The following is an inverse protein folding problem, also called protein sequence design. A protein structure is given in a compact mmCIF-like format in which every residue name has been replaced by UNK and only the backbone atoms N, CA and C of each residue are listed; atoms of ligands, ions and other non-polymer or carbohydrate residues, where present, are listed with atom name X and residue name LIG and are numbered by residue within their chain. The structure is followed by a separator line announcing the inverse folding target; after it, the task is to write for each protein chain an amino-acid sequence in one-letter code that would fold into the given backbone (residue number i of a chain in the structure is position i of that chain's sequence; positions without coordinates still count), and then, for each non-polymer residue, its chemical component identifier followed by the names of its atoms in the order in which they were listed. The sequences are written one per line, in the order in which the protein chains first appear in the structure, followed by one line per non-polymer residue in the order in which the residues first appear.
data_IF_113672634854
#
_entry.id   IF_113672634854
#
_cell.length_a   1.000
_cell.length_b   1.000
_cell.length_c   1.000
_cell.angle_alpha   90.00
_cell.angle_beta   90.00
_cell.angle_gamma   90.00
#
_symmetry.space_group_name_H-M   'P 1'
#
loop_
_entity.id
_entity.type
_entity.pdbx_description
1 polymer ?
#
# COMPACT_ATOMS: atom_id res chain seq x y z
N UNK A 1 -63.17 55.38 -0.25
CA UNK A 1 -63.74 55.41 1.08
C UNK A 1 -64.15 53.80 1.51
N UNK A 2 -63.51 52.53 1.04
CA UNK A 2 -63.69 51.02 1.45
C UNK A 2 -63.33 50.64 2.49
N UNK A 3 -64.31 49.68 3.33
CA UNK A 3 -64.02 49.18 4.82
C UNK A 3 -63.01 48.01 4.32
N UNK A 4 -61.96 48.35 5.37
CA UNK A 4 -61.16 46.57 5.53
C UNK A 4 -62.09 46.16 6.31
N UNK A 5 -62.40 44.63 5.83
CA UNK A 5 -62.65 43.79 6.67
C UNK A 5 -61.42 42.50 7.41
N UNK A 6 -61.30 43.08 8.65
CA UNK A 6 -60.72 42.00 9.59
C UNK A 6 -61.09 40.50 9.59
N UNK A 7 -60.18 39.49 9.23
CA UNK A 7 -61.03 38.11 8.92
C UNK A 7 -60.76 37.89 10.78
N UNK A 8 -61.16 36.58 11.20
CA UNK A 8 -61.30 36.48 12.67
C UNK A 8 -59.82 35.20 12.44
N UNK A 9 -59.19 35.02 13.62
CA UNK A 9 -57.74 33.98 13.91
C UNK A 9 -58.30 32.77 13.59
N UNK A 10 -57.82 31.68 12.84
CA UNK A 10 -57.84 30.63 12.71
C UNK A 10 -56.97 29.65 13.95
N UNK A 11 -57.86 28.55 14.63
CA UNK A 11 -57.47 27.89 15.28
C UNK A 11 -56.01 27.06 15.06
N UNK A 12 -55.64 26.99 15.73
CA UNK A 12 -53.92 26.10 15.94
C UNK A 12 -53.78 24.75 15.74
N UNK A 13 -53.59 24.43 14.33
CA UNK A 13 -53.56 22.45 14.64
C UNK A 13 -52.60 22.05 15.43
N UNK A 14 -53.19 20.99 16.07
CA UNK A 14 -52.91 20.02 17.46
C UNK A 14 -51.74 18.91 17.33
N UNK A 15 -50.82 18.77 17.92
CA UNK A 15 -49.46 18.66 18.01
C UNK A 15 -49.28 17.21 17.74
N UNK A 16 -49.24 16.68 16.43
CA UNK A 16 -49.67 15.38 16.00
C UNK A 16 -47.53 14.48 16.31
N UNK A 17 -47.69 13.48 17.33
CA UNK A 17 -46.64 13.06 18.13
C UNK A 17 -46.31 11.96 17.29
N UNK A 18 -45.28 12.43 16.43
CA UNK A 18 -44.11 11.40 15.37
C UNK A 18 -43.92 9.83 16.45
N UNK A 19 -44.40 9.32 16.15
CA UNK A 19 -44.13 7.45 16.53
C UNK A 19 -43.16 7.29 15.62
N UNK A 20 -41.42 7.74 16.18
CA UNK A 20 -40.52 7.14 15.70
C UNK A 20 -39.99 6.03 15.98
N UNK A 21 -40.86 4.98 14.83
CA UNK A 21 -40.31 3.26 14.30
C UNK A 21 -39.59 3.25 14.09
N UNK A 22 -38.58 3.21 14.93
CA UNK A 22 -37.05 2.68 14.86
C UNK A 22 -36.97 1.46 14.13
N UNK A 23 -36.63 1.54 12.72
CA UNK A 23 -36.48 0.03 11.53
C UNK A 23 -35.39 -0.20 11.92
N UNK A 24 -35.14 -1.38 12.79
CA UNK A 24 -33.97 -1.92 13.35
C UNK A 24 -33.64 -3.16 12.02
N UNK A 25 -32.54 -2.52 10.75
CA UNK A 25 -33.06 -3.68 9.67
C UNK A 25 -32.09 -4.68 9.73
N UNK A 26 -32.64 -5.72 10.17
CA UNK A 26 -31.77 -6.77 10.55
C UNK A 26 -30.59 -6.94 9.27
N UNK A 27 -29.51 -7.19 9.74
CA UNK A 27 -28.65 -7.59 9.01
C UNK A 27 -27.98 -8.58 8.58
N UNK A 28 -28.48 -9.61 7.79
CA UNK A 28 -28.40 -10.68 7.16
C UNK A 28 -26.39 -11.09 7.98
N UNK A 29 -26.06 -12.55 7.98
CA UNK A 29 -24.74 -12.42 8.55
C UNK A 29 -24.14 -12.86 6.96
N UNK A 30 -23.15 -11.54 6.47
CA UNK A 30 -22.90 -11.53 4.83
C UNK A 30 -21.76 -13.00 4.77
N UNK A 31 -21.67 -13.26 3.49
CA UNK A 31 -20.90 -14.06 3.51
C UNK A 31 -19.26 -13.30 3.53
N UNK A 32 -18.67 -14.11 4.67
CA UNK A 32 -16.94 -13.26 4.34
C UNK A 32 -15.80 -13.52 3.16
N UNK A 33 -16.68 -14.43 1.81
CA UNK A 33 -16.07 -14.35 0.73
C UNK A 33 -16.39 -13.50 -0.07
N UNK A 34 -17.93 -12.54 -0.01
CA UNK A 34 -17.77 -11.62 -0.71
C UNK A 34 -17.35 -10.22 -1.85
N UNK A 35 -16.26 -9.94 -0.55
CA UNK A 35 -15.15 -9.53 -1.34
C UNK A 35 -14.23 -9.98 -2.01
N UNK A 36 -13.90 -10.97 -1.62
CA UNK A 36 -13.10 -11.56 -2.18
C UNK A 36 -13.59 -12.51 -3.59
N UNK A 37 -14.50 -12.65 -3.68
CA UNK A 37 -15.23 -13.21 -5.09
C UNK A 37 -15.50 -12.00 -5.88
N UNK A 38 -15.84 -11.17 -5.33
CA UNK A 38 -15.54 -9.61 -6.56
C UNK A 38 -14.49 -9.13 -6.55
N UNK A 39 -13.55 -9.03 -5.81
CA UNK A 39 -12.09 -8.94 -5.91
C UNK A 39 -11.23 -10.04 -7.29
N UNK A 40 -12.09 -11.22 -7.07
CA UNK A 40 -11.20 -12.44 -7.80
C UNK A 40 -12.22 -11.89 -8.81
N UNK A 41 -13.62 -11.76 -9.25
CA UNK A 41 -14.13 -11.75 -10.67
C UNK A 41 -13.57 -10.48 -10.94
N UNK A 42 -12.86 -9.39 -10.91
CA UNK A 42 -12.78 -8.10 -11.20
C UNK A 42 -11.05 -8.39 -11.81
N UNK A 43 -10.46 -8.48 -10.63
CA UNK A 43 -9.04 -9.39 -11.00
C UNK A 43 -8.85 -10.66 -11.95
N UNK A 44 -9.31 -11.36 -11.45
CA UNK A 44 -8.56 -12.21 -11.82
C UNK A 44 -7.77 -12.85 -11.35
N UNK A 45 -6.79 -14.10 -12.12
CA UNK A 45 -5.96 -14.48 -11.18
C UNK A 45 -5.01 -13.76 -10.70
N UNK A 46 -4.14 -13.57 -9.48
CA UNK A 46 -3.39 -13.15 -8.83
C UNK A 46 -1.87 -13.19 -9.67
N UNK A 47 -1.53 -11.63 -9.93
CA UNK A 47 0.15 -11.68 -10.27
C UNK A 47 0.97 -10.40 -9.26
N UNK A 48 1.75 -10.25 -9.17
CA UNK A 48 2.56 -9.79 -8.38
C UNK A 48 2.66 -8.14 -9.03
N UNK A 49 2.38 -7.69 -10.66
CA UNK A 49 1.60 -6.55 -10.69
C UNK A 49 0.79 -5.52 -10.52
N UNK A 50 -0.69 -6.48 -9.95
CA UNK A 50 -1.34 -6.42 -9.45
C UNK A 50 -1.72 -6.25 -8.15
N UNK A 51 -0.50 -6.51 -7.15
CA UNK A 51 0.34 -6.53 -5.78
C UNK A 51 -0.72 -4.80 -5.00
N UNK A 52 -0.10 -3.85 -5.59
CA UNK A 52 -0.77 -2.22 -5.21
C UNK A 52 -1.96 -2.28 -5.42
N UNK A 53 -2.55 -2.60 -6.25
CA UNK A 53 -3.96 -2.00 -6.75
C UNK A 53 -4.65 -3.14 -5.51
N UNK A 54 -4.63 -4.21 -5.33
CA UNK A 54 -5.05 -4.76 -4.45
C UNK A 54 -4.73 -4.20 -2.95
N UNK A 55 -3.96 -3.99 -2.61
CA UNK A 55 -3.54 -3.46 -1.36
C UNK A 55 -4.10 -2.24 -0.80
N UNK A 56 -4.61 -1.40 -2.33
CA UNK A 56 -5.47 -0.15 -1.96
C UNK A 56 -6.89 -0.90 -1.54
N UNK A 57 -7.77 -1.86 -2.76
CA UNK A 57 -8.43 -2.22 -2.33
C UNK A 57 -9.22 -3.10 -1.15
N UNK A 58 -8.22 -3.33 -0.52
CA UNK A 58 -8.40 -4.38 0.74
C UNK A 58 -7.84 -3.19 1.79
N UNK A 59 -7.23 -1.99 1.87
CA UNK A 59 -7.23 -1.07 2.45
C UNK A 59 -8.23 -0.37 2.91
N UNK A 60 -9.11 0.10 1.78
CA UNK A 60 -10.21 0.38 1.67
C UNK A 60 -11.63 -0.21 2.19
N UNK A 61 -11.41 -1.79 1.97
CA UNK A 61 -12.41 -2.47 2.57
C UNK A 61 -12.05 -2.74 4.45
N UNK A 62 -10.68 -2.19 4.87
CA UNK A 62 -10.71 -2.48 6.18
C UNK A 62 -11.11 -1.63 6.44
N UNK A 63 -11.19 -0.32 5.83
CA UNK A 63 -11.07 0.73 6.56
C UNK A 63 -13.43 0.90 7.05
N UNK A 64 -13.93 0.20 5.23
CA UNK A 64 -15.48 0.44 5.52
C UNK A 64 -15.98 -0.36 6.70
N UNK A 65 -15.35 -1.63 7.04
CA UNK A 65 -15.28 -2.64 7.83
C UNK A 65 -15.38 -2.05 9.05
N UNK A 66 -14.29 -1.29 9.61
CA UNK A 66 -14.19 -0.88 10.88
C UNK A 66 -14.67 0.75 10.94
N UNK A 67 -15.51 1.13 9.75
CA UNK A 67 -16.45 2.26 9.97
C UNK A 67 -17.64 1.59 10.62
N UNK A 68 -18.41 0.61 9.96
CA UNK A 68 -19.24 -0.20 10.18
C UNK A 68 -19.22 -0.57 11.26
N UNK A 69 -18.44 -1.26 12.31
CA UNK A 69 -18.31 -1.33 13.70
C UNK A 69 -18.07 -0.17 14.78
N UNK A 70 -18.13 0.89 13.96
CA UNK A 70 -17.98 1.99 15.28
C UNK A 70 -16.92 2.23 15.87
N UNK A 71 -15.59 1.27 14.99
CA UNK A 71 -14.19 0.62 16.09
C UNK A 71 -13.07 1.95 15.82
N UNK A 72 -13.72 3.15 14.94
CA UNK A 72 -13.18 4.66 14.57
C UNK A 72 -12.84 5.46 15.83
N UNK A 73 -14.08 5.36 16.65
CA UNK A 73 -13.89 6.04 17.64
C UNK A 73 -12.49 6.11 18.95
N UNK A 74 -11.54 5.01 18.56
CA UNK A 74 -10.48 5.32 19.57
C UNK A 74 -9.71 5.98 18.91
N UNK A 75 -8.65 6.50 20.15
CA UNK A 75 -7.82 7.28 20.38
C UNK A 75 -6.80 7.25 18.71
N UNK A 76 -6.42 8.34 18.50
CA UNK A 76 -5.80 8.10 16.65
C UNK A 76 -4.43 7.59 16.66
N UNK A 77 -3.97 7.09 17.99
CA UNK A 77 -2.96 5.82 18.04
C UNK A 77 -3.09 4.84 17.37
N UNK A 78 -4.29 3.86 18.02
CA UNK A 78 -4.73 2.75 17.34
C UNK A 78 -5.58 2.69 16.44
N UNK A 79 -5.76 3.44 15.84
CA UNK A 79 -6.70 3.49 14.98
C UNK A 79 -6.05 2.56 13.39
N UNK A 80 -4.60 2.72 13.15
CA UNK A 80 -3.52 2.16 12.20
C UNK A 80 -3.62 1.27 12.45
N UNK A 81 -2.96 0.29 14.21
CA UNK A 81 -2.97 -0.94 14.17
C UNK A 81 -4.09 -1.78 13.91
N UNK A 82 -5.57 -1.04 13.98
CA UNK A 82 -7.00 -1.91 13.93
C UNK A 82 -6.98 -2.13 12.35
N UNK A 83 -6.30 -0.75 11.46
CA UNK A 83 -6.64 -1.10 10.42
C UNK A 83 -6.00 -2.12 9.32
N UNK A 84 -4.55 -1.93 9.65
CA UNK A 84 -3.59 -3.13 9.53
C UNK A 84 -3.98 -4.38 9.75
N UNK A 85 -4.87 -4.68 11.18
CA UNK A 85 -4.78 -6.21 11.30
C UNK A 85 -6.07 -6.53 10.72
N UNK A 86 -7.00 -5.33 10.57
CA UNK A 86 -8.24 -5.66 9.79
C UNK A 86 -7.76 -5.85 8.21
N UNK A 87 -6.74 -5.00 7.32
CA UNK A 87 -6.52 -5.12 6.35
C UNK A 87 -5.89 -7.05 5.75
N UNK A 88 -5.31 -7.27 7.40
CA UNK A 88 -4.60 -8.68 7.35
C UNK A 88 -5.98 -9.88 7.14
N UNK A 89 -6.93 -9.85 7.65
CA UNK A 89 -8.07 -10.60 8.14
C UNK A 89 -8.74 -10.54 6.58
N UNK A 90 -8.73 -9.59 5.76
CA UNK A 90 -9.49 -9.24 4.53
C UNK A 90 -8.70 -10.11 3.68
N UNK A 91 -7.25 -9.99 3.69
CA UNK A 91 -6.53 -10.30 2.73
C UNK A 91 -6.53 -12.10 3.21
N UNK A 92 -6.45 -12.36 4.48
CA UNK A 92 -6.76 -14.21 4.40
C UNK A 92 -7.85 -14.69 4.11
N UNK A 93 -9.35 -14.14 4.16
CA UNK A 93 -10.33 -14.01 3.71
C UNK A 93 -10.30 -14.36 2.04
N UNK A 94 -8.94 -14.18 1.62
CA UNK A 94 -8.74 -14.31 -0.07
C UNK A 94 -8.34 -15.87 -0.36
N UNK A 95 -8.58 -16.74 -0.37
CA UNK A 95 -8.04 -18.23 -0.80
C UNK A 95 -6.92 -18.05 -2.05
N UNK A 96 -7.82 -17.76 -2.88
CA UNK A 96 -7.03 -17.30 -4.33
C UNK A 96 -6.04 -16.61 -4.51
N UNK A 97 -5.58 -16.27 -3.68
CA UNK A 97 -4.07 -15.38 -3.76
C UNK A 97 -3.30 -16.13 -2.63
N UNK A 98 -2.43 -16.63 -3.61
CA UNK A 98 -1.13 -17.87 -3.08
C UNK A 98 -0.79 -17.06 -1.20
N UNK A 99 -0.56 -17.85 -0.63
CA UNK A 99 -0.07 -17.59 0.88
C UNK A 99 0.68 -16.87 1.18
N UNK A 100 2.01 -17.45 -0.03
CA UNK A 100 3.53 -16.76 0.11
C UNK A 100 3.11 -14.78 -0.57
N UNK A 101 2.16 -15.01 -1.38
CA UNK A 101 2.19 -13.63 -1.95
C UNK A 101 1.11 -12.83 -0.91
N UNK A 102 0.32 -13.25 0.08
CA UNK A 102 -0.82 -12.61 0.96
C UNK A 102 0.01 -11.56 2.16
N UNK A 103 1.11 -11.91 2.60
CA UNK A 103 2.27 -11.59 3.20
C UNK A 103 2.19 -9.80 2.80
N UNK A 104 2.90 -10.24 1.55
CA UNK A 104 3.24 -9.40 0.20
C UNK A 104 2.54 -8.06 0.28
N UNK A 105 1.13 -8.45 0.01
CA UNK A 105 0.28 -7.33 0.05
C UNK A 105 0.31 -6.35 0.81
N UNK A 106 0.93 -6.71 2.16
CA UNK A 106 1.45 -6.05 3.38
C UNK A 106 2.16 -5.21 3.42
N UNK A 107 3.21 -5.09 2.46
CA UNK A 107 4.55 -4.97 2.75
C UNK A 107 4.39 -3.44 1.93
N UNK A 108 5.37 -2.47 2.41
CA UNK A 108 5.50 -0.83 2.13
C UNK A 108 5.80 -1.07 0.33
N UNK A 109 6.74 -1.46 -0.21
CA UNK A 109 7.84 -1.31 -1.15
C UNK A 109 7.03 -2.80 -1.97
N UNK A 110 7.19 -2.85 -3.14
CA UNK A 110 7.26 -3.49 -4.32
C UNK A 110 8.37 -4.49 -3.87
N UNK A 111 9.92 -3.70 -3.78
CA UNK A 111 11.00 -4.40 -3.91
C UNK A 111 11.52 -4.75 -2.21
N UNK A 112 11.11 -4.06 -0.96
CA UNK A 112 11.95 -4.23 0.12
C UNK A 112 11.54 -4.96 1.07
N UNK A 113 10.12 -6.07 0.58
CA UNK A 113 9.83 -6.82 1.41
C UNK A 113 9.12 -6.57 2.96
N UNK A 114 9.55 -4.95 3.11
CA UNK A 114 9.06 -4.35 4.61
C UNK A 114 7.62 -4.29 4.98
N UNK A 115 7.12 -5.09 6.15
CA UNK A 115 6.10 -4.90 6.64
C UNK A 115 5.21 -3.59 6.29
N UNK A 116 4.17 -2.96 6.27
CA UNK A 116 3.59 -1.84 6.08
C UNK A 116 3.21 -1.73 7.59
N UNK A 117 3.61 -0.30 7.85
CA UNK A 117 3.01 0.19 9.15
C UNK A 117 2.12 0.93 9.25
N UNK A 118 1.38 0.76 10.78
CA UNK A 118 0.29 1.58 10.31
C UNK A 118 0.10 2.77 9.80
N UNK A 119 0.54 4.00 10.84
CA UNK A 119 0.86 4.84 9.80
C UNK A 119 1.43 5.02 8.42
N UNK A 120 1.97 4.04 7.82
CA UNK A 120 1.77 4.47 5.99
C UNK A 120 0.61 3.79 5.80
N UNK A 121 0.18 2.46 6.22
CA UNK A 121 -1.03 2.05 5.87
C UNK A 121 -2.31 2.96 5.59
N UNK A 122 -2.47 3.99 7.00
CA UNK A 122 -3.33 5.32 7.22
C UNK A 122 -3.17 6.29 6.06
N UNK A 123 -1.71 6.58 6.44
CA UNK A 123 -1.34 7.99 4.97
C UNK A 123 -1.66 6.99 3.80
N UNK A 124 -1.45 5.94 3.54
CA UNK A 124 -1.63 5.58 1.67
C UNK A 124 -3.62 5.12 1.55
N UNK A 125 -4.24 4.67 2.78
CA UNK A 125 -5.70 5.02 2.51
C UNK A 125 -5.77 6.59 2.39
N UNK A 126 -5.54 7.62 3.33
CA UNK A 126 -6.03 8.87 2.86
C UNK A 126 -5.41 9.28 1.30
N UNK A 127 -4.55 8.80 0.68
CA UNK A 127 -4.17 9.12 -0.18
C UNK A 127 -4.62 8.89 -1.76
N UNK A 128 -5.21 7.53 -1.25
CA UNK A 128 -6.04 6.75 -2.06
C UNK A 128 -7.75 7.23 -2.11
N UNK A 129 -8.06 7.82 -1.35
CA UNK A 129 -9.33 8.00 -1.39
C UNK A 129 -9.67 9.22 -1.91
N UNK A 130 -8.19 10.63 -1.44
CA UNK A 130 -8.22 12.04 -2.40
C UNK A 130 -7.75 11.80 -3.60
N UNK A 131 -6.96 10.74 -4.20
CA UNK A 131 -6.91 10.41 -5.14
C UNK A 131 -7.98 9.91 -6.41
N UNK A 132 -8.82 8.90 -5.52
CA UNK A 132 -10.71 8.82 -6.32
C UNK A 132 -11.34 9.92 -6.32
N UNK A 133 -11.57 10.97 -5.12
CA UNK A 133 -12.33 12.08 -5.22
C UNK A 133 -12.08 13.47 -6.06
N UNK A 134 -10.26 13.54 -6.42
CA UNK A 134 -9.87 14.64 -6.92
C UNK A 134 -9.67 14.41 -8.11
N UNK A 135 -9.10 13.25 -8.48
CA UNK A 135 -8.31 12.81 -9.85
C UNK A 135 -9.75 11.70 -10.71
N UNK A 136 -10.03 10.70 -10.17
CA UNK A 136 -10.80 9.59 -10.76
C UNK A 136 -12.47 10.17 -11.21
N UNK A 137 -12.92 10.44 -9.87
CA UNK A 137 -13.79 11.01 -10.65
C UNK A 137 -13.67 12.54 -11.26
N UNK A 138 -13.62 13.31 -11.13
CA UNK A 138 -13.70 14.63 -12.43
C UNK A 138 -13.27 13.64 -13.53
N UNK A 139 -11.93 12.80 -13.43
CA UNK A 139 -11.83 12.73 -15.12
C UNK A 139 -12.91 11.51 -15.66
N UNK A 140 -13.36 10.80 -14.89
CA UNK A 140 -14.26 9.77 -15.24
C UNK A 140 -16.19 10.66 -15.51
N UNK A 141 -16.37 11.47 -14.67
CA UNK A 141 -17.15 12.65 -15.01
C UNK A 141 -16.59 13.53 -16.47
N UNK A 142 -15.91 14.20 -16.67
CA UNK A 142 -15.01 14.58 -17.94
C UNK A 142 -15.48 13.57 -19.33
N UNK A 143 -14.59 12.77 -19.50
CA UNK A 143 -14.82 11.34 -19.76
C UNK A 143 -16.36 11.61 -20.28
N UNK A 144 -17.07 11.61 -19.26
CA UNK A 144 -18.86 11.48 -19.63
C UNK A 144 -19.14 10.07 -19.37
N UNK A 145 -20.15 9.55 -18.23
CA UNK A 145 -20.64 8.33 -18.36
C UNK A 145 -21.86 8.24 -19.45
N UNK A 146 -21.43 6.59 -20.25
CA UNK A 146 -22.98 6.02 -20.87
C UNK A 146 -23.74 5.54 -19.84
N UNK A 147 -25.08 5.87 -20.31
CA UNK A 147 -25.75 5.35 -19.02
C UNK A 147 -26.80 3.97 -19.90
N UNK A 148 -26.25 3.91 -21.08
CA UNK A 148 -26.89 2.60 -21.65
C UNK A 148 -26.05 1.31 -21.13
N UNK A 149 -24.46 1.93 -20.80
CA UNK A 149 -23.67 1.15 -19.98
C UNK A 149 -24.11 0.84 -18.71
N UNK A 150 -23.37 -0.11 -17.88
CA UNK A 150 -23.20 -0.56 -16.82
C UNK A 150 -21.87 -0.15 -16.07
N UNK A 151 -21.56 -0.04 -14.95
CA UNK A 151 -20.72 1.00 -13.96
C UNK A 151 -19.32 -0.10 -14.59
N UNK A 152 -19.03 -1.06 -14.71
CA UNK A 152 -18.11 -2.18 -14.90
C UNK A 152 -17.74 -1.90 -16.48
N UNK A 153 -18.87 -1.85 -17.51
CA UNK A 153 -18.69 -1.32 -18.93
C UNK A 153 -17.84 -0.08 -19.20
N UNK A 154 -18.35 1.01 -18.31
CA UNK A 154 -17.92 2.20 -18.02
C UNK A 154 -16.67 2.41 -17.68
N UNK A 155 -15.88 1.98 -16.73
CA UNK A 155 -14.71 2.23 -16.16
C UNK A 155 -13.81 1.16 -16.89
N UNK A 156 -14.23 0.41 -17.99
CA UNK A 156 -13.68 -0.17 -18.86
C UNK A 156 -13.44 0.23 -20.24
N UNK A 157 -14.41 1.26 -20.62
CA UNK A 157 -14.35 1.83 -21.63
C UNK A 157 -13.11 3.42 -21.55
N UNK A 158 -13.56 3.38 -20.12
CA UNK A 158 -12.67 4.79 -19.57
C UNK A 158 -10.97 4.30 -19.56
N UNK A 159 -10.55 3.20 -19.49
CA UNK A 159 -9.34 2.30 -19.66
C UNK A 159 -8.90 2.26 -20.61
N UNK A 160 -9.65 1.81 -21.71
CA UNK A 160 -9.18 1.79 -22.83
C UNK A 160 -8.91 3.30 -23.63
N UNK A 161 -9.76 4.57 -23.37
CA UNK A 161 -9.74 5.64 -23.67
C UNK A 161 -8.36 5.95 -23.13
N UNK A 162 -8.13 5.69 -21.69
CA UNK A 162 -6.88 6.50 -21.37
C UNK A 162 -5.53 5.72 -21.83
N UNK A 163 -5.78 4.66 -22.20
CA UNK A 163 -4.55 3.61 -22.81
C UNK A 163 -4.26 4.18 -24.50
N UNK A 164 -4.96 4.27 -25.18
CA UNK A 164 -5.32 4.92 -26.31
C UNK A 164 -4.51 6.34 -26.45
N UNK A 165 -4.64 7.20 -25.52
CA UNK A 165 -4.29 8.49 -26.02
C UNK A 165 -3.42 8.53 -24.83
N UNK A 166 -2.19 7.92 -24.47
CA UNK A 166 -1.41 7.88 -23.71
C UNK A 166 0.21 6.95 -24.49
N UNK A 167 -0.64 6.05 -25.39
CA UNK A 167 -0.08 5.41 -26.89
C UNK A 167 -0.08 5.59 -27.67
N UNK A 168 -0.85 6.47 -28.13
CA UNK A 168 -1.00 6.70 -29.96
C UNK A 168 -0.90 5.13 -30.30
N UNK A 169 -2.34 4.21 -29.90
CA UNK A 169 -1.98 3.16 -30.62
C UNK A 169 -3.65 2.30 -30.02
N UNK A 170 -4.57 2.22 -31.39
CA UNK A 170 -5.79 1.87 -31.05
C UNK A 170 -5.97 -0.19 -30.47
N UNK A 171 -4.43 -0.10 -29.92
CA UNK A 171 -4.72 -1.75 -29.73
C UNK A 171 -5.05 -1.60 -28.13
N UNK A 172 -5.76 -2.83 -27.94
CA UNK A 172 -6.58 -2.95 -26.61
C UNK A 172 -5.55 -3.34 -25.65
N UNK A 173 -6.16 -2.03 -24.68
CA UNK A 173 -4.88 -2.14 -23.35
C UNK A 173 -4.76 -3.62 -22.44
N UNK A 174 -3.60 -4.09 -22.26
CA UNK A 174 -3.55 -4.80 -21.42
C UNK A 174 -4.12 -5.46 -19.65
N UNK A 175 -4.96 -6.06 -19.26
CA UNK A 175 -4.87 -5.89 -17.83
C UNK A 175 -3.50 -5.55 -16.89
N UNK A 176 -2.67 -5.74 -16.93
CA UNK A 176 -1.51 -5.44 -16.27
C UNK A 176 -1.24 -3.90 -16.65
N UNK A 177 -1.71 -3.26 -17.93
CA UNK A 177 -1.57 -1.97 -17.79
C UNK A 177 -1.99 -0.90 -16.70
N UNK A 178 -3.44 -1.14 -16.43
CA UNK A 178 -4.12 -0.68 -15.25
C UNK A 178 -3.62 -0.80 -14.36
N UNK A 179 -2.42 -1.66 -13.63
CA UNK A 179 -2.39 -1.96 -12.05
C UNK A 179 -1.55 -1.20 -12.15
N UNK A 180 -0.42 -0.95 -13.08
CA UNK A 180 0.97 -0.96 -13.03
C UNK A 180 1.27 0.96 -13.32
N UNK A 181 -0.34 1.52 -14.11
CA UNK A 181 -0.48 2.77 -14.45
C UNK A 181 -1.48 3.79 -13.29
N UNK A 182 -2.57 2.81 -13.26
CA UNK A 182 -3.03 3.31 -12.09
C UNK A 182 -4.01 2.46 -10.86
N UNK A 183 -3.04 2.18 -10.40
CA UNK A 183 -3.63 0.89 -9.20
C UNK A 183 -4.44 1.81 -8.04
N UNK A 184 -5.31 2.73 -8.32
CA UNK A 184 -6.24 3.21 -7.23
C UNK A 184 -7.11 3.14 -7.77
N UNK A 185 -7.52 3.38 -9.38
CA UNK A 185 -8.81 2.71 -10.04
C UNK A 185 -9.07 1.64 -9.69
N UNK A 186 -8.61 0.65 -9.36
CA UNK A 186 -9.62 -0.77 -8.90
C UNK A 186 -10.00 -0.41 -8.06
N UNK A 187 -10.09 0.43 -6.82
CA UNK A 187 -10.71 0.82 -5.39
C UNK A 187 -11.87 1.56 -5.98
N UNK A 188 -11.70 1.98 -7.21
CA UNK A 188 -12.87 3.11 -7.51
C UNK A 188 -13.83 2.02 -7.99
N UNK A 189 -13.37 1.36 -9.15
CA UNK A 189 -14.26 0.08 -9.46
C UNK A 189 -15.42 -0.97 -8.83
N UNK A 190 -14.26 -1.16 -7.64
CA UNK A 190 -15.17 -1.76 -6.73
C UNK A 190 -15.98 -1.00 -6.38
N UNK A 191 -15.74 0.33 -5.53
CA UNK A 191 -16.09 0.50 -3.69
C UNK A 191 -17.30 1.97 -4.99
N UNK A 192 -17.09 2.25 -5.73
CA UNK A 192 -17.63 4.22 -6.29
C UNK A 192 -18.89 3.59 -7.93
N UNK A 193 -19.90 4.16 -7.48
CA UNK A 193 -20.89 4.13 -8.40
C UNK A 193 -20.61 5.30 -9.27
N UNK A 194 -20.44 5.85 -9.75
CA UNK A 194 -20.40 7.25 -11.11
C UNK A 194 -19.65 8.14 -9.48
N UNK A 195 -20.23 9.31 -9.27
CA UNK A 195 -19.56 10.35 -8.28
C UNK A 195 -20.10 9.61 -7.01
N UNK A 196 -20.51 8.41 -6.34
CA UNK A 196 -20.95 8.47 -4.78
C UNK A 196 -20.25 7.00 -4.69
N UNK A 197 -20.17 6.77 -3.33
CA UNK A 197 -19.50 5.60 -2.85
C UNK A 197 -20.87 4.46 -2.95
N UNK A 198 -20.22 3.49 -3.11
CA UNK A 198 -21.47 2.40 -3.92
C UNK A 198 -21.61 1.64 -2.96
N UNK A 199 -23.10 1.96 -1.85
CA UNK A 199 -24.14 1.40 -0.73
C UNK A 199 -24.40 -0.07 -1.20
N UNK A 200 -24.12 -0.36 -2.91
CA UNK A 200 -25.24 -1.61 -2.42
C UNK A 200 -24.05 -2.97 -2.30
N UNK A 201 -22.76 -2.35 -2.16
CA UNK A 201 -21.30 -3.16 -1.59
C UNK A 201 -21.57 -3.45 -0.37
N UNK A 202 -22.24 -5.18 0.26
CA UNK A 202 -22.25 -5.33 1.65
C UNK A 202 -20.90 -4.99 2.42
N UNK A 203 -20.59 -4.28 3.49
CA UNK A 203 -19.97 -4.54 4.34
C UNK A 203 -19.63 -5.74 5.03
N UNK A 204 -17.82 -6.37 4.69
CA UNK A 204 -18.29 -7.69 5.25
C UNK A 204 -17.29 -7.90 6.79
N UNK A 205 -17.78 -8.73 7.77
CA UNK A 205 -17.81 -8.43 8.63
C UNK A 205 -16.78 -9.84 9.36
N UNK A 206 -15.63 -9.00 9.14
CA UNK A 206 -14.02 -10.28 9.31
C UNK A 206 -13.88 -10.47 10.94
N UNK A 207 -13.30 -11.34 11.10
CA UNK A 207 -12.85 -11.80 12.83
C UNK A 207 -11.54 -11.72 12.92
N UNK A 208 -11.50 -10.65 13.86
CA UNK A 208 -10.25 -10.43 13.85
C UNK A 208 -9.52 -11.06 15.12
N UNK A 209 -8.74 -12.10 15.34
CA UNK A 209 -7.72 -12.94 16.12
C UNK A 209 -6.85 -12.47 16.54
N UNK A 210 -6.70 -11.48 17.45
CA UNK A 210 -6.05 -10.77 18.51
C UNK A 210 -5.14 -11.59 18.82
N UNK A 211 -3.99 -12.45 18.35
CA UNK A 211 -3.88 -13.02 19.10
C UNK A 211 -2.54 -11.89 20.32
N UNK A 212 -2.99 -12.09 21.41
CA UNK A 212 -2.41 -11.19 22.47
C UNK A 212 -1.48 -12.00 23.25
N UNK A 213 -0.55 -11.69 22.68
CA UNK A 213 1.33 -12.60 23.13
C UNK A 213 0.94 -11.79 24.52
N UNK A 214 0.87 -13.60 25.01
CA UNK A 214 0.44 -13.75 26.39
C UNK A 214 2.16 -12.97 27.01
N UNK A 215 2.52 -11.67 27.43
CA UNK A 215 3.24 -11.28 28.50
C UNK A 215 3.44 -12.14 29.55
N UNK A 216 4.25 -13.34 29.24
CA UNK A 216 4.82 -13.59 30.60
C UNK A 216 5.47 -12.88 31.69
N UNK A 217 4.77 -12.42 32.69
CA UNK A 217 5.15 -11.49 33.49
C UNK A 217 6.59 -11.68 33.80
N UNK A 218 7.47 -11.26 33.40
CA UNK A 218 9.09 -11.53 33.40
C UNK A 218 9.39 -11.22 34.73
N UNK A 219 9.08 -12.13 35.60
CA UNK A 219 9.59 -11.42 37.07
C UNK A 219 11.10 -10.89 37.24
N UNK A 220 11.07 -10.01 37.31
CA UNK A 220 12.24 -8.99 37.75
C UNK A 220 12.90 -9.64 38.59
N UNK A 221 13.53 -10.44 38.83
CA UNK A 221 14.60 -11.10 39.70
C UNK A 221 15.01 -9.87 40.43
N UNK A 222 15.73 -9.74 41.46
CA UNK A 222 16.24 -8.36 41.98
C UNK A 222 17.65 -8.35 41.61
N UNK A 223 18.34 -7.73 40.75
CA UNK A 223 19.55 -7.55 40.33
C UNK A 223 20.62 -7.00 42.10
N UNK A 224 21.84 -7.76 42.47
CA UNK A 224 22.48 -7.38 43.21
C UNK A 224 23.33 -5.96 42.98
N UNK A 225 23.05 -5.03 43.56
CA UNK A 225 23.67 -3.62 43.63
C UNK A 225 25.27 -3.92 42.72
N UNK A 226 25.71 -3.02 42.04
CA UNK A 226 26.99 -3.05 41.39
C UNK A 226 27.96 -2.71 42.52
N UNK A 227 28.77 -3.01 42.43
CA UNK A 227 30.04 -2.73 43.13
C UNK A 227 30.97 -1.21 42.65
N UNK A 228 30.98 0.24 42.85
CA UNK A 228 31.79 1.11 42.75
C UNK A 228 33.18 0.35 42.09
N UNK A 229 33.55 0.43 41.11
CA UNK A 229 34.79 0.52 40.75
C UNK A 229 35.53 1.42 39.91
N UNK A 230 35.68 2.80 40.79
CA UNK A 230 36.85 3.54 40.28
C UNK A 230 37.69 2.67 39.36
N UNK A 231 37.78 3.79 38.04
CA UNK A 231 38.72 3.71 37.35
C UNK A 231 39.24 4.75 36.56
N UNK A 232 40.57 4.89 37.02
CA UNK A 232 41.12 6.09 36.80
C UNK A 232 41.50 6.48 35.07
N UNK A 233 41.82 7.35 34.62
CA UNK A 233 42.28 7.98 34.07
C UNK A 233 43.82 7.74 33.19
N UNK A 234 43.14 7.41 31.63
CA UNK A 234 45.10 7.86 31.05
C UNK A 234 44.97 7.98 29.81
N UNK A 235 45.59 9.19 29.67
CA UNK A 235 45.53 10.10 28.19
C UNK A 235 46.69 9.25 27.26
N UNK A 236 46.18 9.56 26.19
CA UNK A 236 47.19 9.02 25.16
C UNK A 236 47.32 9.90 24.14
N UNK A 237 48.12 10.36 22.79
CA UNK A 237 48.63 11.42 22.05
C UNK A 237 48.26 11.45 21.09
N UNK A 238 47.96 12.06 20.15
CA UNK A 238 47.81 12.26 18.59
C UNK A 238 48.99 12.21 17.95
N UNK A 239 48.70 11.17 16.85
CA UNK A 239 49.35 11.10 15.98
C UNK A 239 49.09 11.53 14.44
N UNK A 240 50.11 12.49 13.94
CA UNK A 240 50.06 12.66 12.81
C UNK A 240 50.37 11.88 11.81
N UNK A 241 49.67 11.59 10.64
CA UNK A 241 50.03 10.71 9.60
C UNK A 241 49.38 11.81 7.92
N UNK A 242 50.33 11.45 7.44
CA UNK A 242 50.70 12.51 6.36
C UNK A 242 49.62 11.90 4.90
N UNK A 243 50.13 13.01 4.07
CA UNK A 243 49.40 13.91 3.12
C UNK A 243 50.21 12.35 1.88
N UNK A 244 49.76 11.85 1.46
CA UNK A 244 49.87 11.24 -0.31
C UNK A 244 49.06 11.73 -0.83
N UNK A 245 49.87 12.44 -1.84
CA UNK A 245 49.22 12.38 -3.22
C UNK A 245 49.41 12.28 -4.22
N UNK A 246 48.92 11.39 -5.33
CA UNK A 246 49.19 10.69 -6.51
C UNK A 246 48.07 10.76 -7.43
N UNK A 247 47.60 10.52 -8.59
CA UNK A 247 47.83 11.38 -9.97
C UNK A 247 46.83 11.23 -10.69
N UNK A 248 46.22 12.08 -11.39
CA UNK A 248 45.57 12.31 -13.40
C UNK A 248 45.72 11.08 -13.48
N UNK A 249 44.38 10.53 -13.80
CA UNK A 249 44.27 9.74 -15.44
C UNK A 249 43.18 9.95 -15.56
N UNK A 250 43.01 10.54 -17.09
CA UNK A 250 42.52 10.65 -18.67
C UNK A 250 40.86 10.01 -18.69
N UNK A 251 40.32 10.54 -19.62
CA UNK A 251 39.37 10.08 -19.78
C UNK A 251 38.87 9.19 -20.57
N UNK A 252 37.71 8.25 -20.63
CA UNK A 252 37.22 7.16 -21.53
C UNK A 252 36.38 7.59 -22.32
N UNK A 253 36.23 7.13 -23.47
CA UNK A 253 35.05 7.53 -24.78
C UNK A 253 34.24 6.62 -24.24
N UNK A 254 33.22 6.74 -25.29
CA UNK A 254 31.82 6.20 -25.50
C UNK A 254 31.90 5.02 -26.59
N UNK A 255 31.39 4.10 -26.15
CA UNK A 255 31.39 3.10 -26.94
C UNK A 255 30.16 2.66 -26.99
N UNK A 256 30.22 3.19 -28.64
CA UNK A 256 28.44 2.72 -29.27
C UNK A 256 28.49 1.39 -30.08
N UNK A 257 27.69 0.39 -29.71
CA UNK A 257 27.05 -0.66 -30.87
C UNK A 257 25.60 -0.88 -30.31
N UNK A 258 24.59 -0.79 -31.00
CA UNK A 258 24.66 -1.54 -32.23
C UNK A 258 23.99 -3.17 -32.47
N UNK A 259 21.89 -2.69 -32.59
CA UNK A 259 21.36 -3.67 -33.13
C UNK A 259 21.72 -5.12 -33.33
N UNK A 260 21.31 -5.91 -32.59
CA UNK A 260 21.20 -7.07 -33.14
C UNK A 260 19.55 -7.73 -32.81
N UNK A 261 18.78 -7.93 -34.00
CA UNK A 261 17.57 -9.05 -33.71
C UNK A 261 17.90 -10.68 -33.10
N UNK A 262 17.17 -10.95 -32.66
CA UNK A 262 16.66 -12.33 -33.01
C UNK A 262 15.38 -12.51 -32.27
N UNK A 263 14.89 -13.24 -33.90
CA UNK A 263 13.44 -13.77 -33.42
C UNK A 263 13.33 -15.14 -32.25
N UNK A 264 12.57 -15.16 -31.71
CA UNK A 264 12.41 -16.46 -30.42
C UNK A 264 11.54 -17.52 -31.08
N UNK A 265 11.74 -18.47 -31.75
CA UNK A 265 10.39 -19.50 -32.09
C UNK A 265 10.29 -20.09 -30.62
N UNK A 266 8.50 -20.40 -30.64
CA UNK A 266 8.15 -21.37 -29.76
C UNK A 266 8.22 -22.55 -29.29
N UNK A 267 9.30 -23.16 -29.33
CA UNK A 267 9.85 -24.68 -29.50
C UNK A 267 10.42 -25.21 -28.24
N UNK A 268 10.80 -24.08 -26.99
CA UNK A 268 11.35 -24.46 -25.60
C UNK A 268 10.10 -24.74 -24.39
N UNK A 269 9.05 -24.73 -24.51
CA UNK A 269 7.85 -25.16 -23.62
C UNK A 269 7.57 -26.51 -23.16
N UNK A 270 8.62 -27.29 -24.04
CA UNK A 270 7.98 -28.66 -23.46
C UNK A 270 9.37 -29.61 -22.41
N UNK A 271 10.54 -28.82 -22.06
CA UNK A 271 11.53 -29.12 -21.56
C UNK A 271 11.49 -28.74 -20.03
N UNK A 272 10.05 -27.95 -19.77
CA UNK A 272 9.91 -27.76 -18.14
C UNK A 272 9.52 -28.21 -17.38
N UNK A 273 8.96 -29.86 -17.48
CA UNK A 273 8.36 -30.65 -16.46
C UNK A 273 9.22 -31.99 -15.76
N UNK A 274 10.09 -31.30 -15.84
CA UNK A 274 11.24 -32.64 -15.05
C UNK A 274 11.41 -31.80 -13.93
N UNK A 275 11.37 -32.27 -12.78
CA UNK A 275 11.85 -32.81 -11.58
C UNK A 275 12.68 -32.06 -10.80
N UNK A 276 12.40 -31.43 -9.38
CA UNK A 276 12.43 -31.65 -7.89
C UNK A 276 14.57 -31.06 -8.08
N UNK A 277 15.10 -30.29 -8.71
CA UNK A 277 16.07 -29.45 -8.57
C UNK A 277 15.87 -28.14 -8.25
N UNK A 278 15.31 -27.47 -8.29
CA UNK A 278 14.86 -25.70 -8.77
C UNK A 278 14.48 -25.16 -6.95
N UNK A 279 14.74 -25.58 -6.23
CA UNK A 279 13.99 -24.84 -4.75
C UNK A 279 15.74 -24.10 -4.67
N UNK A 280 16.48 -24.42 -4.74
CA UNK A 280 17.67 -23.85 -3.83
C UNK A 280 18.16 -22.91 -4.82
N UNK A 281 18.28 -22.81 -6.31
CA UNK A 281 18.65 -21.67 -7.05
C UNK A 281 18.29 -20.38 -7.22
N UNK A 282 16.71 -20.51 -6.76
CA UNK A 282 15.67 -19.51 -7.22
C UNK A 282 16.14 -18.73 -5.49
N UNK A 283 16.37 -19.56 -4.16
CA UNK A 283 15.74 -19.00 -3.11
C UNK A 283 17.70 -17.84 -2.86
N UNK A 284 19.02 -18.31 -3.59
CA UNK A 284 19.91 -17.56 -3.92
C UNK A 284 20.06 -16.28 -4.83
N UNK A 285 18.85 -17.08 -5.95
CA UNK A 285 19.01 -16.08 -6.49
C UNK A 285 17.57 -14.83 -6.00
N UNK A 286 17.06 -14.86 -5.28
CA UNK A 286 16.49 -14.10 -4.61
C UNK A 286 16.93 -13.59 -3.38
N UNK A 287 17.67 -13.86 -2.52
CA UNK A 287 18.75 -13.16 -1.89
C UNK A 287 20.01 -12.25 -2.71
N UNK A 288 20.24 -12.74 -4.36
CA UNK A 288 20.96 -11.68 -4.60
C UNK A 288 20.52 -10.46 -5.00
N UNK A 289 18.95 -10.69 -4.74
CA UNK A 289 17.80 -9.85 -6.07
C UNK A 289 17.46 -8.67 -4.67
N UNK A 290 17.19 -9.32 -3.68
CA UNK A 290 17.09 -8.27 -2.16
C UNK A 290 18.26 -7.44 -1.97
N UNK A 291 19.57 -8.30 -2.22
CA UNK A 291 20.90 -7.39 -1.98
C UNK A 291 21.07 -6.65 -3.19
N UNK A 292 20.81 -6.55 -4.00
CA UNK A 292 21.10 -5.55 -4.92
C UNK A 292 19.86 -4.69 -4.82
N UNK A 293 18.73 -4.81 -4.56
CA UNK A 293 17.82 -3.48 -4.36
C UNK A 293 18.13 -2.22 -2.93
N UNK A 294 18.63 -3.59 -1.99
CA UNK A 294 19.17 -3.03 -0.52
C UNK A 294 20.57 -1.99 -0.83
N UNK A 295 21.67 -2.46 -1.74
CA UNK A 295 22.54 -1.72 -2.24
C UNK A 295 21.73 -0.07 -2.48
N UNK A 296 21.21 -0.58 -3.80
CA UNK A 296 20.71 0.34 -4.72
C UNK A 296 19.86 1.90 -4.10
N UNK A 297 19.09 1.10 -2.87
CA UNK A 297 18.68 2.34 -1.65
C UNK A 297 19.55 2.83 -1.10
N UNK A 298 20.52 2.31 -0.45
CA UNK A 298 21.22 2.68 0.26
C UNK A 298 22.34 3.90 -0.62
N UNK A 299 22.70 3.76 -1.51
CA UNK A 299 22.75 4.46 -2.63
C UNK A 299 22.19 5.99 -2.99
N UNK A 300 20.86 5.56 -2.91
CA UNK A 300 20.01 6.83 -3.13
C UNK A 300 20.23 7.33 -1.63
N UNK A 301 20.45 6.73 -0.79
CA UNK A 301 19.99 7.35 0.91
C UNK A 301 21.52 8.29 0.89
N UNK A 302 22.35 7.72 0.52
CA UNK A 302 24.11 8.44 0.64
C UNK A 302 24.15 9.53 -0.07
N UNK A 303 23.35 9.32 -1.82
CA UNK A 303 23.10 10.50 -2.84
C UNK A 303 22.06 11.56 -1.81
N UNK A 304 21.35 11.64 -1.14
CA UNK A 304 20.58 12.49 -0.30
C UNK A 304 21.22 13.19 0.86
N UNK A 305 21.84 12.02 1.74
CA UNK A 305 22.18 12.39 2.90
C UNK A 305 23.82 13.69 2.18
N UNK A 306 24.08 13.63 0.94
CA UNK A 306 25.56 14.43 0.32
C UNK A 306 24.54 16.11 -0.05
N UNK A 307 23.42 15.87 -0.43
CA UNK A 307 22.89 16.83 -0.21
C UNK A 307 22.61 18.21 0.88
N UNK A 308 22.97 17.35 2.23
CA UNK A 308 22.99 18.06 3.43
C UNK A 308 23.93 18.26 3.49
N UNK A 309 25.40 17.91 3.23
CA UNK A 309 26.64 18.78 3.54
C UNK A 309 26.53 19.85 3.79
N UNK A 310 26.80 20.48 4.92
CA UNK A 310 26.77 21.93 5.56
C UNK A 310 25.94 22.19 5.66
N UNK A 311 24.93 21.95 5.71
CA UNK A 311 23.40 21.75 6.36
C UNK A 311 23.42 21.96 7.93
N UNK A 312 24.00 19.78 7.81
CA UNK A 312 23.72 19.25 9.01
C UNK A 312 25.46 18.92 9.40
N UNK A 313 25.45 19.08 10.90
CA UNK A 313 27.11 18.94 11.69
C UNK A 313 27.52 17.50 10.80
N UNK A 314 28.88 17.50 10.43
CA UNK A 314 29.68 16.70 9.85
C UNK A 314 29.54 15.13 10.95
N UNK A 315 29.47 15.09 11.97
CA UNK A 315 29.59 14.33 13.09
C UNK A 315 28.10 13.35 12.66
N UNK A 316 27.23 13.89 12.48
CA UNK A 316 25.35 13.44 12.70
C UNK A 316 25.47 13.05 11.31
N UNK A 317 25.89 13.46 10.08
CA UNK A 317 25.59 12.97 8.80
C UNK A 317 27.18 11.62 8.98
N UNK A 318 27.82 11.66 9.48
CA UNK A 318 28.75 10.11 9.76
C UNK A 318 28.29 9.26 10.47
N UNK A 319 27.54 9.73 11.73
CA UNK A 319 27.04 8.07 12.32
C UNK A 319 25.82 8.24 11.54
N UNK A 320 24.45 8.74 10.64
CA UNK A 320 23.59 8.19 9.44
C UNK A 320 24.39 7.34 8.19
N UNK A 321 25.33 7.89 8.09
CA UNK A 321 26.18 7.06 7.27
C UNK A 321 26.61 5.99 7.67
N UNK A 322 27.21 5.65 8.44
CA UNK A 322 27.58 4.53 9.08
C UNK A 322 25.77 3.03 9.80
N UNK A 323 24.88 4.06 10.35
CA UNK A 323 23.92 3.54 10.44
C UNK A 323 23.09 2.80 8.94
N UNK A 324 23.24 3.60 8.06
CA UNK A 324 22.75 2.97 6.45
C UNK A 324 23.84 1.57 6.08
N UNK A 325 24.86 1.84 6.46
CA UNK A 325 26.12 0.81 6.31
C UNK A 325 26.18 -0.37 7.36
N UNK A 326 25.63 -0.05 7.94
CA UNK A 326 25.29 -1.17 9.30
C UNK A 326 24.36 -1.91 8.75
N UNK A 327 23.26 -1.74 7.67
CA UNK A 327 22.11 -2.24 7.60
C UNK A 327 22.48 -3.27 6.01
N UNK A 328 23.43 -2.85 5.24
CA UNK A 328 23.84 -3.96 4.54
C UNK A 328 24.30 -5.66 4.84
N UNK A 329 23.68 -6.46 4.40
CA UNK A 329 24.36 -7.69 4.83
C UNK A 329 25.71 -8.21 5.09
N UNK A 330 26.36 -8.78 6.12
CA UNK A 330 27.84 -9.12 5.49
C UNK A 330 27.72 -10.41 4.76
N UNK A 331 29.10 -10.83 4.02
CA UNK A 331 28.82 -11.30 2.98
C UNK A 331 30.12 -12.52 3.89
N UNK A 332 29.20 -13.60 4.26
CA UNK A 332 30.15 -14.32 4.58
C UNK A 332 30.76 -15.61 3.66
#
# INVERSE_FOLDING_TARGET
MSPTVLNPPQPVPETAQVTVTSNKTVVQPQDPKAFSNLLKSIVGSYSFNKRRAIQCAVLFEANRTLESKNILRPKYETQGDNLLSMAKAVIESCPWIPNESRDEILYRTMTKCMPLNPEVARKRLKENILNIKRVIIPAMHQWGYKDDMSHEENCKAYLQDSYEKKYDTANRYTSEWEYKVDFTFLTYRIFYNKDSENTSIPVVNYTVTHTEAAVTPTVRRPVPAPATTTTTTATRPVAAVAVARHPASAPRTPVRNSQANTDMRDEDIEALLSGNRRSRVDDENLQSRKRRALVEEISGQMDLLKKFEGIVPADELNERRRKLYSLVPKMN
#
